data_IF_057955434153
#
_entry.id   IF_057955434153
#
_cell.length_a   1.000
_cell.length_b   1.000
_cell.length_c   1.000
_cell.angle_alpha   90.00
_cell.angle_beta   90.00
_cell.angle_gamma   90.00
#
_symmetry.space_group_name_H-M   'P 1'
#
loop_
_entity.id
_entity.type
_entity.pdbx_description
1 polymer ?
#
# COMPACT_ATOMS: atom_id res chain seq x y z
N UNK A 1 42.77 -40.68 -32.04
CA UNK A 1 41.47 -39.58 -32.11
C UNK A 1 40.02 -40.68 -31.62
N UNK A 2 39.86 -41.84 -31.38
CA UNK A 2 39.13 -42.05 -30.46
C UNK A 2 38.84 -41.70 -28.36
N UNK A 3 40.24 -41.50 -28.50
CA UNK A 3 39.82 -40.83 -26.83
C UNK A 3 39.61 -39.22 -26.91
N UNK A 4 40.00 -38.46 -27.90
CA UNK A 4 39.76 -37.16 -27.27
C UNK A 4 38.00 -36.93 -27.89
N UNK A 5 37.45 -37.44 -28.31
CA UNK A 5 35.53 -37.79 -28.47
C UNK A 5 34.95 -37.70 -27.13
N UNK A 6 35.41 -38.46 -26.21
CA UNK A 6 34.75 -39.27 -25.67
C UNK A 6 35.17 -38.53 -24.03
N UNK A 7 36.03 -37.27 -23.79
CA UNK A 7 36.46 -36.29 -23.23
C UNK A 7 35.82 -34.86 -23.53
N UNK A 8 35.11 -34.42 -24.82
CA UNK A 8 34.53 -33.48 -24.79
C UNK A 8 33.19 -33.97 -24.72
N UNK A 9 32.58 -35.22 -24.74
CA UNK A 9 31.59 -35.64 -24.52
C UNK A 9 30.97 -35.69 -23.26
N UNK A 10 31.92 -36.22 -22.46
CA UNK A 10 31.79 -36.18 -20.77
C UNK A 10 32.01 -34.97 -20.16
N UNK A 11 32.82 -33.43 -20.63
CA UNK A 11 32.88 -32.15 -20.38
C UNK A 11 31.24 -31.36 -21.06
N UNK A 12 31.00 -31.78 -21.81
CA UNK A 12 29.46 -31.19 -22.59
C UNK A 12 28.25 -32.07 -21.53
N UNK A 13 28.31 -33.29 -20.83
CA UNK A 13 27.04 -33.99 -20.25
C UNK A 13 27.36 -33.45 -18.53
N UNK A 14 28.78 -32.53 -18.22
CA UNK A 14 28.56 -32.51 -17.40
C UNK A 14 28.45 -30.96 -17.16
N UNK A 15 28.73 -29.94 -18.05
CA UNK A 15 28.04 -28.68 -18.28
C UNK A 15 26.02 -28.45 -18.29
N UNK A 16 25.83 -29.38 -18.60
CA UNK A 16 23.88 -29.58 -18.88
C UNK A 16 23.80 -30.08 -16.99
N UNK A 17 24.42 -30.79 -16.69
CA UNK A 17 24.26 -31.13 -15.31
C UNK A 17 24.64 -29.61 -13.94
N UNK A 18 25.20 -29.52 -14.54
CA UNK A 18 25.58 -27.47 -13.96
C UNK A 18 24.29 -26.69 -14.24
N UNK A 19 24.32 -26.95 -15.40
CA UNK A 19 22.94 -25.80 -15.89
C UNK A 19 21.84 -26.11 -15.37
N UNK A 20 21.35 -27.57 -15.04
CA UNK A 20 19.83 -28.30 -14.32
C UNK A 20 19.92 -28.20 -13.09
N UNK A 21 20.72 -27.75 -11.99
CA UNK A 21 20.59 -27.45 -10.53
C UNK A 21 20.89 -25.94 -10.11
N UNK A 22 20.32 -24.84 -11.06
CA UNK A 22 19.79 -23.76 -10.57
C UNK A 22 18.48 -24.29 -9.98
N UNK A 23 18.49 -24.34 -8.72
CA UNK A 23 17.22 -24.15 -7.99
C UNK A 23 16.54 -22.38 -8.20
N UNK A 24 15.35 -22.27 -8.61
CA UNK A 24 14.73 -21.60 -8.46
C UNK A 24 14.48 -21.13 -7.37
N UNK A 25 15.23 -20.27 -6.93
CA UNK A 25 14.69 -19.49 -5.16
C UNK A 25 13.29 -19.01 -5.43
N UNK A 26 12.12 -19.99 -5.15
CA UNK A 26 10.86 -18.96 -4.57
C UNK A 26 11.30 -18.44 -3.68
N UNK A 27 11.53 -17.18 -3.75
CA UNK A 27 11.47 -16.38 -2.79
C UNK A 27 10.06 -16.09 -2.56
N UNK A 28 9.92 -16.88 -1.45
CA UNK A 28 8.56 -16.63 -0.90
C UNK A 28 8.19 -15.10 -0.46
N UNK A 29 7.57 -14.55 -1.03
CA UNK A 29 7.44 -12.98 -0.12
C UNK A 29 6.47 -12.93 0.94
N UNK A 30 7.35 -12.59 1.78
CA UNK A 30 6.84 -12.71 2.97
C UNK A 30 6.49 -11.47 3.43
N UNK A 31 5.78 -11.08 4.10
CA UNK A 31 5.44 -9.41 4.86
C UNK A 31 5.70 -9.74 6.36
N UNK A 32 6.99 -9.13 6.83
CA UNK A 32 7.11 -8.97 7.97
C UNK A 32 6.20 -7.95 8.72
N UNK A 33 5.64 -8.58 9.91
CA UNK A 33 4.64 -7.80 10.57
C UNK A 33 5.42 -8.28 12.11
N UNK A 34 5.83 -6.75 12.85
CA UNK A 34 5.25 -5.31 12.59
C UNK A 34 6.11 -4.75 11.42
N UNK A 35 5.77 -4.13 10.95
CA UNK A 35 6.51 -3.36 9.96
C UNK A 35 6.65 -1.89 10.83
N UNK A 36 7.77 -1.64 10.56
CA UNK A 36 8.12 0.19 11.41
C UNK A 36 8.05 1.18 10.38
N UNK A 37 6.64 1.32 10.96
CA UNK A 37 6.33 2.92 9.65
C UNK A 37 6.79 4.09 10.83
N UNK A 38 7.21 4.68 10.21
CA UNK A 38 7.69 6.52 10.75
C UNK A 38 6.20 7.21 9.96
N UNK A 39 5.69 7.63 11.21
CA UNK A 39 4.31 7.89 11.01
C UNK A 39 4.44 9.09 12.47
N UNK A 40 3.46 10.27 11.94
CA UNK A 40 3.42 11.28 12.88
C UNK A 40 1.96 10.74 14.14
N UNK A 41 2.58 11.43 15.37
CA UNK A 41 1.26 11.61 16.29
C UNK A 41 0.32 12.54 16.34
N UNK A 42 -0.66 12.83 16.87
CA UNK A 42 -1.73 13.77 16.92
C UNK A 42 -1.53 14.42 17.74
N UNK A 43 -0.28 15.73 17.70
CA UNK A 43 0.62 16.04 18.84
C UNK A 43 -0.63 16.91 19.21
N UNK A 44 -1.77 17.39 19.05
CA UNK A 44 -2.28 18.50 19.53
C UNK A 44 -3.58 18.25 20.40
N UNK A 45 -3.56 16.66 19.65
CA UNK A 45 -4.94 16.17 20.27
C UNK A 45 -4.96 14.72 20.80
N UNK A 46 -3.91 14.06 21.15
CA UNK A 46 -3.46 12.81 21.81
C UNK A 46 -4.62 12.03 21.55
N UNK A 47 -4.65 11.07 21.27
CA UNK A 47 -5.49 9.70 21.71
C UNK A 47 -5.17 8.63 21.29
N UNK A 48 -5.98 7.58 22.01
CA UNK A 48 -5.39 6.01 22.09
C UNK A 48 -5.71 5.33 21.24
N UNK A 49 -5.87 6.07 19.61
CA UNK A 49 -6.76 5.44 18.85
C UNK A 49 -5.83 5.71 17.05
N UNK A 50 -4.34 6.87 17.41
CA UNK A 50 -3.77 6.60 16.58
C UNK A 50 -3.24 5.46 15.68
N UNK A 51 -3.22 5.91 14.25
CA UNK A 51 -3.04 4.45 13.56
C UNK A 51 -3.58 3.19 13.26
N UNK A 52 -5.32 3.40 14.10
CA UNK A 52 -6.05 2.04 14.23
C UNK A 52 -6.72 2.45 12.56
N UNK A 53 -7.76 0.94 12.86
CA UNK A 53 -8.83 1.35 11.64
C UNK A 53 -8.30 0.97 10.35
N UNK A 54 -7.20 0.46 9.61
CA UNK A 54 -6.24 0.41 8.49
C UNK A 54 -7.17 0.24 7.40
N UNK A 55 -7.54 0.87 6.24
CA UNK A 55 -7.94 1.21 5.00
C UNK A 55 -7.04 1.13 4.08
N UNK A 56 -6.32 -0.04 3.13
CA UNK A 56 -5.56 -0.18 2.45
C UNK A 56 -6.21 -0.18 0.63
N UNK A 57 -5.24 0.01 0.02
CA UNK A 57 -5.86 -0.16 -1.68
C UNK A 57 -4.46 -0.13 -2.56
N UNK A 58 -4.44 -1.13 -3.12
CA UNK A 58 -3.07 -0.71 -4.67
C UNK A 58 -3.95 -0.26 -5.49
N UNK A 59 -3.46 0.83 -6.00
CA UNK A 59 -4.25 1.59 -7.14
C UNK A 59 -2.83 1.53 -8.50
N UNK A 60 -3.03 1.62 -8.84
CA UNK A 60 -1.80 2.05 -10.12
C UNK A 60 -0.53 1.51 -10.29
N UNK A 61 -0.13 -0.01 -9.22
CA UNK A 61 0.79 -0.86 -8.78
C UNK A 61 1.27 -0.77 -7.69
N UNK A 62 1.25 0.50 -7.37
CA UNK A 62 1.15 1.06 -6.28
C UNK A 62 0.55 0.76 -4.51
N UNK A 63 0.80 0.72 -3.30
CA UNK A 63 -0.14 0.54 -2.57
C UNK A 63 -0.38 1.60 -1.83
N UNK A 64 -1.14 2.23 -1.15
CA UNK A 64 -2.05 3.42 -0.11
C UNK A 64 -2.73 2.64 1.45
N UNK A 65 -1.80 3.13 2.27
CA UNK A 65 -2.37 3.03 3.85
C UNK A 65 -3.08 4.04 4.20
N UNK A 66 -4.18 3.96 4.86
CA UNK A 66 -4.54 5.09 5.31
C UNK A 66 -5.09 4.28 6.90
N UNK A 67 -4.90 5.72 7.60
CA UNK A 67 -5.05 5.14 8.95
C UNK A 67 -5.63 6.87 9.99
N UNK A 68 -6.12 5.45 11.36
CA UNK A 68 -7.10 6.66 11.43
C UNK A 68 -5.87 7.38 12.54
N UNK A 69 -5.73 9.01 12.57
CA UNK A 69 -5.38 10.32 13.24
C UNK A 69 -3.38 10.47 13.22
N UNK A 70 -3.40 9.85 11.79
CA UNK A 70 -1.75 9.48 11.24
C UNK A 70 -1.37 11.04 11.31
N UNK A 71 -2.07 11.84 10.59
CA UNK A 71 -1.29 13.19 9.89
C UNK A 71 -1.07 13.15 8.83
N UNK A 72 -1.50 11.79 7.82
CA UNK A 72 -1.23 11.45 6.50
C UNK A 72 -1.79 10.17 6.52
N UNK A 73 -1.38 9.52 5.11
CA UNK A 73 -1.38 8.38 4.88
C UNK A 73 0.25 7.96 4.51
N UNK A 74 -0.01 6.31 4.27
CA UNK A 74 1.30 5.97 3.90
C UNK A 74 1.27 5.37 2.17
N UNK A 75 2.47 5.13 1.72
CA UNK A 75 2.85 4.71 0.21
C UNK A 75 3.65 4.06 0.28
N UNK A 76 3.78 2.81 -0.60
CA UNK A 76 4.79 1.89 -0.50
C UNK A 76 4.76 1.48 -2.32
N UNK A 77 5.64 1.04 -2.91
CA UNK A 77 5.47 0.19 -4.08
C UNK A 77 5.86 -1.54 -3.66
N UNK A 78 6.61 -1.75 -2.32
CA UNK A 78 6.88 -2.98 -2.09
C UNK A 78 6.28 -3.78 -0.97
N UNK A 79 5.49 -3.25 -0.24
CA UNK A 79 4.66 -3.30 1.35
C UNK A 79 5.43 -3.22 2.29
N UNK A 80 6.83 -3.04 2.04
CA UNK A 80 8.23 -3.04 3.20
C UNK A 80 8.65 -1.98 3.42
N UNK A 81 8.72 -0.76 2.44
CA UNK A 81 9.24 0.43 2.76
C UNK A 81 8.12 1.01 2.57
N UNK A 82 8.02 2.19 3.52
CA UNK A 82 6.46 2.93 3.47
C UNK A 82 7.12 4.70 3.94
N UNK A 83 6.43 5.37 2.71
CA UNK A 83 7.05 6.72 2.78
C UNK A 83 5.18 7.87 3.59
N UNK A 84 5.58 8.48 4.31
CA UNK A 84 4.16 9.33 4.75
C UNK A 84 4.76 10.16 3.88
N UNK A 85 2.79 10.40 3.42
CA UNK A 85 2.45 11.76 2.53
C UNK A 85 1.36 12.41 3.42
N UNK A 86 1.91 13.53 4.02
CA UNK A 86 0.74 14.71 4.34
C UNK A 86 0.40 14.90 3.42
N UNK A 87 -1.15 16.19 3.97
CA UNK A 87 -2.16 17.01 3.07
C UNK A 87 -2.79 17.73 4.04
N UNK A 88 -3.24 18.46 3.30
CA UNK A 88 -3.90 19.05 4.14
C UNK A 88 -5.64 19.30 3.44
N UNK A 89 -5.72 18.97 1.99
CA UNK A 89 -6.87 18.32 1.65
C UNK A 89 -7.69 17.17 2.19
N UNK A 90 -7.55 16.80 3.17
CA UNK A 90 -8.46 15.55 3.92
C UNK A 90 -8.26 15.65 5.20
N UNK A 91 -9.34 15.00 6.10
CA UNK A 91 -9.72 15.06 7.37
C UNK A 91 -9.04 14.30 7.86
N UNK A 92 -7.34 14.13 7.81
CA UNK A 92 -6.29 12.77 7.97
C UNK A 92 -6.15 12.73 9.95
N UNK A 93 -7.09 13.88 10.44
CA UNK A 93 -7.17 13.31 11.69
C UNK A 93 -8.37 13.19 12.59
N UNK A 94 -9.33 12.88 11.38
CA UNK A 94 -9.98 11.74 11.68
C UNK A 94 -9.98 10.20 12.03
N UNK A 95 -11.19 9.50 12.00
CA UNK A 95 -11.07 7.82 12.27
C UNK A 95 -11.74 7.02 11.35
N UNK A 96 -11.25 6.01 11.16
CA UNK A 96 -11.67 5.01 10.57
C UNK A 96 -11.72 5.56 8.94
N UNK A 97 -11.17 5.59 8.40
CA UNK A 97 -10.66 6.18 6.96
C UNK A 97 -10.99 4.67 6.10
N UNK A 98 -11.84 5.00 5.06
CA UNK A 98 -11.85 3.85 3.66
C UNK A 98 -11.96 4.96 2.60
N UNK A 99 -10.98 3.53 1.87
CA UNK A 99 -10.84 4.06 1.01
C UNK A 99 -11.48 3.22 -0.93
N UNK A 100 -11.83 3.18 -1.76
CA UNK A 100 -12.14 2.42 -3.15
C UNK A 100 -11.66 3.09 -4.04
N UNK A 101 -11.58 2.60 -5.38
CA UNK A 101 -11.36 2.68 -6.74
C UNK A 101 -12.23 2.69 -7.05
N UNK A 102 -12.91 3.53 -7.95
CA UNK A 102 -14.10 4.13 -8.64
C UNK A 102 -13.72 5.26 -9.54
N UNK A 103 -14.09 4.49 -10.93
CA UNK A 103 -13.72 5.17 -12.36
C UNK A 103 -12.20 5.72 -12.49
N UNK A 104 -11.29 4.74 -12.11
CA UNK A 104 -9.64 5.23 -12.31
C UNK A 104 -9.06 6.26 -11.39
N UNK A 105 -9.95 6.69 -10.44
CA UNK A 105 -9.76 7.77 -8.85
C UNK A 105 -9.73 6.66 -7.44
N UNK A 106 -8.55 6.80 -6.56
CA UNK A 106 -9.07 6.86 -4.99
C UNK A 106 -10.22 7.21 -4.73
N UNK A 107 -11.26 7.28 -3.74
CA UNK A 107 -12.08 7.87 -3.26
C UNK A 107 -12.23 7.67 -2.00
N UNK A 108 -12.21 8.78 -1.12
CA UNK A 108 -11.67 9.10 0.20
C UNK A 108 -12.65 9.03 1.36
N UNK A 109 -13.15 8.59 2.05
CA UNK A 109 -13.95 9.15 3.63
C UNK A 109 -13.68 8.96 4.88
N UNK A 110 -13.85 9.04 5.86
CA UNK A 110 -13.65 9.32 6.89
C UNK A 110 -14.86 9.18 8.18
N UNK A 111 -14.79 8.70 9.16
CA UNK A 111 -15.56 8.65 10.24
C UNK A 111 -15.66 9.85 11.16
N UNK A 112 -16.73 10.05 11.77
CA UNK A 112 -16.74 11.34 12.91
C UNK A 112 -16.55 12.35 12.20
N UNK A 113 -17.51 13.34 12.60
CA UNK A 113 -17.45 15.23 11.63
C UNK A 113 -16.75 15.35 10.21
N UNK A 114 -17.18 14.44 9.29
CA UNK A 114 -17.31 14.50 7.83
C UNK A 114 -18.66 13.79 7.20
N UNK A 115 -19.05 13.91 6.09
CA UNK A 115 -20.54 14.21 5.66
C UNK A 115 -19.46 14.10 4.36
N UNK A 116 -18.40 14.14 4.10
CA UNK A 116 -17.60 14.28 3.04
C UNK A 116 -17.23 13.37 2.05
N UNK A 117 -17.00 13.31 0.62
CA UNK A 117 -16.24 12.19 -0.31
C UNK A 117 -15.27 13.10 -0.91
N UNK A 118 -13.89 12.84 -1.00
CA UNK A 118 -12.57 13.04 -1.33
C UNK A 118 -12.60 12.13 -2.69
N UNK A 119 -11.54 12.41 -4.00
CA UNK A 119 -11.38 11.65 -5.04
C UNK A 119 -9.33 12.65 -5.45
N UNK A 120 -8.76 11.76 -5.70
CA UNK A 120 -7.65 11.53 -6.40
C UNK A 120 -7.44 11.02 -7.47
N UNK A 121 -6.78 11.23 -8.44
CA UNK A 121 -6.22 10.57 -9.80
C UNK A 121 -4.75 10.04 -9.51
N UNK A 122 -4.54 11.15 -8.55
CA UNK A 122 -2.90 11.09 -8.20
C UNK A 122 -2.66 11.06 -6.67
N UNK A 123 -2.45 10.43 -5.74
CA UNK A 123 -2.73 10.08 -4.48
C UNK A 123 -1.46 10.65 -3.98
N UNK A 124 -0.45 10.19 -4.63
CA UNK A 124 1.38 10.37 -4.35
C UNK A 124 1.24 12.01 -4.12
N UNK A 125 0.52 12.70 -4.90
CA UNK A 125 1.30 14.21 -4.60
C UNK A 125 0.23 14.85 -3.24
N UNK A 126 -0.50 13.80 -2.96
CA UNK A 126 -0.90 14.83 -1.44
C UNK A 126 -2.27 15.46 -1.79
N UNK A 127 -2.98 15.56 -3.05
CA UNK A 127 -3.70 16.41 -3.65
C UNK A 127 -5.28 16.13 -3.53
N UNK A 128 -5.92 16.27 -3.29
CA UNK A 128 -7.65 15.55 -3.17
C UNK A 128 -8.72 16.75 -3.96
N UNK A 129 -9.17 16.26 -4.15
CA UNK A 129 -10.67 17.25 -4.73
C UNK A 129 -11.69 16.65 -4.09
N UNK A 130 -12.41 17.62 -3.53
CA UNK A 130 -14.39 17.62 -2.61
C UNK A 130 -14.89 16.77 -3.78
N UNK A 131 -15.40 16.21 -3.87
CA UNK A 131 -16.59 15.27 -4.58
C UNK A 131 -17.93 15.79 -4.15
N UNK A 132 -18.47 15.39 -2.40
CA UNK A 132 -18.92 15.91 -2.49
C UNK A 132 -19.00 16.39 -0.52
N UNK A 133 -20.13 16.97 -0.36
CA UNK A 133 -20.25 17.58 1.53
C UNK A 133 -21.88 17.60 1.66
N UNK A 134 -23.13 16.81 0.83
CA UNK A 134 -23.62 16.97 1.10
C UNK A 134 -24.36 15.57 1.96
N UNK A 135 -23.45 14.61 1.94
CA UNK A 135 -24.35 13.03 2.97
C UNK A 135 -25.16 13.73 3.89
N UNK A 136 -26.39 13.30 3.41
CA UNK A 136 -27.48 13.77 4.35
C UNK A 136 -26.94 12.85 6.46
N UNK A 137 -25.95 12.40 6.40
CA UNK A 137 -25.78 11.72 7.50
C UNK A 137 -23.99 12.00 8.26
N UNK A 138 -23.67 12.05 9.18
CA UNK A 138 -22.65 11.60 9.77
C UNK A 138 -22.28 10.05 9.80
N UNK A 139 -21.21 10.40 8.99
CA UNK A 139 -20.62 8.75 9.45
C UNK A 139 -20.20 8.49 9.90
N UNK A 140 -20.51 7.32 10.80
CA UNK A 140 -19.65 6.08 11.64
C UNK A 140 -19.32 5.22 10.96
N UNK A 141 -17.52 5.09 11.27
CA UNK A 141 -17.38 3.85 10.69
C UNK A 141 -17.81 3.29 9.43
N UNK A 142 -17.41 4.20 8.00
CA UNK A 142 -18.24 4.27 6.84
C UNK A 142 -17.06 2.78 6.01
N UNK A 143 -18.02 2.64 5.59
CA UNK A 143 -17.02 1.27 4.06
C UNK A 143 -18.10 2.13 3.12
N UNK A 144 -16.50 2.05 2.12
CA UNK A 144 -17.04 2.33 0.49
C UNK A 144 -16.88 1.07 -0.27
N UNK A 145 -17.80 0.96 -1.06
CA UNK A 145 -18.14 -0.58 -1.84
C UNK A 145 -18.78 0.12 -3.07
N UNK A 146 -18.54 -0.68 -4.56
CA UNK A 146 -18.44 -0.77 -5.31
C UNK A 146 -19.75 -1.72 -6.01
#
# INVERSE_FOLDING_TARGET
MKTTIKSFLLLSLLSVLLAACREKENKVKTICNPVNLSYRFSLDSPSWREAADPSMIKYKGEYYLFLSKSGGYFHSTDLVHWDLITTDSLPIEKYAPTVMEMDGEINFTASVATNKIYKSADPKSGKWELVTDQFPYILADPMLFY
#
